data_IF_641900910642
#
_entry.id   IF_641900910642
#
_cell.length_a   1.000
_cell.length_b   1.000
_cell.length_c   1.000
_cell.angle_alpha   90.00
_cell.angle_beta   90.00
_cell.angle_gamma   90.00
#
_symmetry.space_group_name_H-M   'P 1'
#
loop_
_entity.id
_entity.type
_entity.pdbx_description
1 polymer ?
#
# COMPACT_ATOMS: atom_id res chain seq x y z
N UNK A 1 50.23 41.14 -17.28
CA UNK A 1 48.85 40.49 -17.54
C UNK A 1 48.59 39.37 -16.90
N UNK A 2 47.64 39.54 -15.49
CA UNK A 2 47.41 38.20 -14.87
C UNK A 2 46.11 37.59 -15.19
N UNK A 3 46.26 36.54 -16.00
CA UNK A 3 44.69 35.78 -16.31
C UNK A 3 44.54 35.07 -15.01
N UNK A 4 43.20 35.45 -14.24
CA UNK A 4 42.65 34.66 -13.25
C UNK A 4 41.25 33.64 -14.01
N UNK A 5 42.14 32.27 -13.79
CA UNK A 5 40.76 31.23 -14.16
C UNK A 5 39.58 31.03 -13.43
N UNK A 6 38.37 31.28 -13.38
CA UNK A 6 37.39 30.95 -12.19
C UNK A 6 37.06 29.53 -12.75
N UNK A 7 37.33 28.63 -12.01
CA UNK A 7 36.88 27.51 -11.94
C UNK A 7 35.54 27.53 -11.67
N UNK A 8 34.70 27.18 -12.38
CA UNK A 8 33.57 26.92 -12.18
C UNK A 8 32.84 25.33 -11.01
N UNK A 9 32.29 25.40 -10.32
CA UNK A 9 32.02 24.69 -9.24
C UNK A 9 31.13 23.72 -9.67
N UNK A 10 30.94 22.65 -10.44
CA UNK A 10 29.47 22.23 -10.44
C UNK A 10 29.08 21.36 -9.24
N UNK A 11 28.21 21.85 -8.37
CA UNK A 11 27.43 21.28 -7.44
C UNK A 11 26.48 20.22 -7.88
N UNK A 12 27.00 18.67 -7.83
CA UNK A 12 25.94 17.66 -8.03
C UNK A 12 24.97 18.56 -6.54
N UNK A 13 23.41 18.46 -7.25
CA UNK A 13 22.81 18.45 -6.21
C UNK A 13 22.23 17.09 -6.26
N UNK A 14 22.91 16.24 -4.90
CA UNK A 14 22.27 15.08 -4.60
C UNK A 14 20.84 15.35 -3.94
N UNK A 15 19.89 14.54 -4.85
CA UNK A 15 18.78 14.90 -4.83
C UNK A 15 18.53 13.41 -3.82
N UNK A 16 17.89 13.74 -2.85
CA UNK A 16 17.41 12.60 -1.80
C UNK A 16 16.81 11.92 -2.25
N UNK A 17 17.89 10.64 -2.30
CA UNK A 17 16.94 9.31 -2.87
C UNK A 17 16.34 8.66 -2.01
N UNK A 18 14.75 9.06 -1.64
CA UNK A 18 13.59 8.51 -0.92
C UNK A 18 13.67 6.77 -1.40
N UNK A 19 13.93 6.11 -0.11
CA UNK A 19 14.07 4.91 -0.33
C UNK A 19 12.41 4.45 -1.00
N UNK A 20 12.22 3.36 -2.09
CA UNK A 20 10.71 2.77 -2.79
C UNK A 20 10.15 2.41 -1.30
N UNK A 21 8.84 2.69 -1.27
CA UNK A 21 8.45 2.06 -0.13
C UNK A 21 6.97 1.34 -0.55
N UNK A 22 7.44 0.37 0.60
CA UNK A 22 6.42 -0.85 0.26
C UNK A 22 5.53 -1.21 1.46
N UNK A 23 4.53 -1.92 1.18
CA UNK A 23 3.82 -2.22 2.73
C UNK A 23 2.32 -3.44 2.13
N UNK A 24 1.47 -3.03 3.08
CA UNK A 24 0.32 -3.50 2.81
C UNK A 24 -0.93 -2.55 2.88
N UNK A 25 -1.45 -2.49 1.59
CA UNK A 25 -3.00 -1.76 2.34
C UNK A 25 -4.43 -2.55 2.25
N UNK A 26 -4.58 -1.98 3.52
CA UNK A 26 -5.79 -2.70 4.50
C UNK A 26 -7.11 -1.56 4.11
N UNK A 27 -8.20 -2.46 3.41
CA UNK A 27 -9.57 -2.03 3.67
C UNK A 27 -10.77 -2.69 4.39
N UNK A 28 -10.76 -2.45 5.52
CA UNK A 28 -11.63 -3.01 6.50
C UNK A 28 -12.81 -2.32 6.86
N UNK A 29 -14.42 -2.87 6.57
CA UNK A 29 -15.32 -1.92 6.85
C UNK A 29 -15.52 -2.00 8.39
N UNK A 30 -15.77 -0.77 9.00
CA UNK A 30 -15.97 -0.23 10.49
C UNK A 30 -17.54 -0.53 10.35
N UNK A 31 -17.91 -1.21 11.36
CA UNK A 31 -19.57 -1.72 11.92
C UNK A 31 -19.35 -0.88 13.13
N UNK A 32 -20.94 -0.24 13.02
CA UNK A 32 -21.33 0.28 14.63
C UNK A 32 -21.89 -0.96 15.99
N UNK A 33 -21.52 -1.86 15.26
CA UNK A 33 -21.83 -3.55 16.72
C UNK A 33 -21.53 -4.43 15.54
N UNK A 34 -21.21 -5.45 16.26
CA UNK A 34 -21.23 -7.28 15.66
C UNK A 34 -22.12 -7.41 14.96
N UNK A 35 -23.72 -7.30 14.69
CA UNK A 35 -24.43 -7.51 14.02
C UNK A 35 -24.78 -6.62 13.10
N UNK A 36 -24.48 -5.75 12.38
CA UNK A 36 -24.46 -4.34 11.64
C UNK A 36 -24.61 -4.96 10.39
N UNK A 37 -25.87 -4.59 9.64
CA UNK A 37 -25.92 -5.20 8.51
C UNK A 37 -25.12 -4.01 7.37
N UNK A 38 -24.67 -3.16 7.38
CA UNK A 38 -24.41 -1.88 7.13
C UNK A 38 -23.04 -1.65 7.99
N UNK A 39 -21.71 -0.96 6.97
CA UNK A 39 -20.74 -0.30 7.31
C UNK A 39 -20.63 1.17 7.43
N UNK A 40 -20.44 1.50 8.76
CA UNK A 40 -20.72 2.89 8.86
C UNK A 40 -19.46 4.08 8.28
N UNK A 41 -18.46 3.20 8.12
CA UNK A 41 -17.49 3.63 7.37
C UNK A 41 -16.67 2.46 6.65
N UNK A 42 -16.09 2.79 5.65
CA UNK A 42 -14.88 1.93 4.79
C UNK A 42 -13.23 2.46 4.45
N UNK A 43 -12.64 2.73 5.80
CA UNK A 43 -11.55 3.42 5.58
C UNK A 43 -10.74 2.39 4.66
N UNK A 44 -9.49 3.59 4.30
CA UNK A 44 -8.42 2.51 3.25
C UNK A 44 -6.95 3.03 3.77
N UNK A 45 -7.02 2.02 4.67
CA UNK A 45 -5.10 2.15 5.22
C UNK A 45 -3.84 1.97 4.82
N UNK A 46 -2.68 1.97 4.30
CA UNK A 46 -1.68 2.10 3.48
C UNK A 46 -0.58 1.66 4.72
N UNK A 47 -0.10 0.34 5.38
CA UNK A 47 1.17 -0.03 6.20
C UNK A 47 2.05 -0.32 5.78
N UNK A 48 3.25 0.79 5.83
CA UNK A 48 4.72 0.94 5.38
C UNK A 48 5.66 0.20 5.81
N UNK A 49 6.64 0.17 5.06
CA UNK A 49 7.84 -0.29 5.94
C UNK A 49 8.85 1.08 5.73
N UNK A 50 8.54 2.54 5.38
CA UNK A 50 9.35 3.45 5.36
C UNK A 50 8.50 4.84 5.57
N UNK A 51 8.65 5.75 6.03
CA UNK A 51 7.97 6.70 6.08
C UNK A 51 7.52 7.83 5.11
N UNK A 52 6.86 8.14 5.11
CA UNK A 52 6.40 9.55 3.86
C UNK A 52 6.89 10.60 4.18
N UNK A 53 8.05 10.75 3.31
CA UNK A 53 8.22 12.71 3.43
C UNK A 53 7.38 13.72 2.21
N UNK A 54 6.40 12.79 1.49
CA UNK A 54 5.95 13.34 0.41
C UNK A 54 4.54 12.93 -0.37
N UNK A 55 3.60 13.41 -0.24
CA UNK A 55 2.30 13.00 -0.85
C UNK A 55 2.83 11.51 -2.45
N UNK A 56 2.31 10.34 -2.05
CA UNK A 56 2.53 9.44 -2.82
C UNK A 56 1.58 8.76 -3.12
N UNK A 57 1.52 7.86 -4.42
CA UNK A 57 0.91 7.27 -5.49
C UNK A 57 1.37 5.78 -5.04
N UNK A 58 0.54 4.76 -4.44
CA UNK A 58 0.52 3.20 -4.64
C UNK A 58 -0.03 2.82 -5.44
N UNK A 59 0.72 1.80 -6.50
CA UNK A 59 0.53 0.64 -7.13
C UNK A 59 -0.01 -0.36 -5.53
N UNK A 60 -1.76 -1.10 -5.93
CA UNK A 60 -1.91 -1.98 -5.41
C UNK A 60 -1.14 -3.64 -6.39
N UNK A 61 -1.13 -4.61 -5.87
CA UNK A 61 -0.79 -5.90 -6.36
C UNK A 61 -1.13 -6.92 -5.59
N UNK A 62 -1.86 -7.94 -6.72
CA UNK A 62 -2.68 -9.09 -5.87
C UNK A 62 -1.41 -10.41 -6.64
N UNK A 63 -0.46 -9.81 -5.61
CA UNK A 63 0.56 -11.37 -5.76
C UNK A 63 0.49 -12.67 -6.27
N UNK A 64 0.71 -13.14 -7.22
CA UNK A 64 0.38 -14.68 -7.18
C UNK A 64 1.96 -15.86 -7.67
N UNK A 65 1.67 -16.78 -8.36
CA UNK A 65 2.69 -17.63 -8.79
C UNK A 65 3.72 -17.23 -9.37
N UNK A 66 3.01 -16.14 -10.81
CA UNK A 66 3.87 -16.24 -11.88
C UNK A 66 3.92 -14.60 -12.01
N UNK A 67 3.27 -13.95 -11.19
CA UNK A 67 3.55 -12.57 -11.26
C UNK A 67 2.39 -11.81 -10.73
N UNK A 68 1.90 -10.50 -10.97
CA UNK A 68 1.06 -9.90 -10.02
C UNK A 68 -0.03 -9.36 -10.63
N UNK A 69 -1.59 -9.13 -10.58
CA UNK A 69 -2.69 -8.71 -11.03
C UNK A 69 -2.47 -7.19 -10.11
N UNK A 70 -2.45 -6.24 -11.08
CA UNK A 70 -1.85 -4.35 -10.64
C UNK A 70 -3.50 -4.46 -10.51
N UNK A 71 -3.44 -3.33 -9.33
CA UNK A 71 -5.19 -2.64 -8.84
C UNK A 71 -4.73 -1.24 -8.59
N UNK A 72 -4.69 -0.18 -9.78
CA UNK A 72 -3.77 1.12 -9.76
C UNK A 72 -5.23 1.55 -9.08
N UNK A 73 -5.43 3.04 -8.31
CA UNK A 73 -4.24 3.05 -7.90
C UNK A 73 -4.77 3.50 -6.04
N UNK A 74 -4.02 3.32 -5.03
CA UNK A 74 -4.16 4.69 -3.93
C UNK A 74 -3.30 5.50 -3.86
N UNK A 75 -3.98 6.79 -3.17
CA UNK A 75 -2.86 8.40 -2.76
C UNK A 75 -2.94 8.31 -1.44
N UNK A 76 -1.47 8.79 -1.13
CA UNK A 76 -1.58 9.13 0.33
C UNK A 76 -1.09 10.50 0.19
N UNK A 77 -2.22 11.73 0.59
CA UNK A 77 -2.08 13.20 0.94
C UNK A 77 -1.64 13.28 2.32
N UNK A 78 -2.16 13.10 3.36
CA UNK A 78 -1.81 13.44 4.46
C UNK A 78 -0.68 12.49 4.88
N UNK A 79 0.16 13.37 5.29
CA UNK A 79 1.61 12.26 6.00
C UNK A 79 1.16 12.40 7.43
N UNK A 80 0.10 12.50 7.89
CA UNK A 80 0.18 12.37 9.18
C UNK A 80 -0.31 11.08 9.35
N UNK A 81 1.02 10.18 10.29
CA UNK A 81 0.65 8.76 10.68
C UNK A 81 -0.48 8.32 11.15
N UNK A 82 -1.26 7.51 11.02
CA UNK A 82 -1.49 6.94 12.15
C UNK A 82 -1.45 5.74 13.14
N UNK A 83 -1.93 5.83 14.49
CA UNK A 83 -1.13 4.98 15.37
C UNK A 83 -2.07 4.18 15.30
N UNK A 84 -1.52 2.75 15.78
CA UNK A 84 -1.86 1.53 15.81
C UNK A 84 -3.27 1.64 16.76
N UNK A 85 -2.75 2.14 17.84
CA UNK A 85 -3.51 2.60 18.93
C UNK A 85 -4.79 2.89 18.48
N UNK A 86 -5.09 4.15 17.75
CA UNK A 86 -6.22 4.71 17.38
C UNK A 86 -6.88 3.71 16.25
N UNK A 87 -5.64 3.31 15.53
CA UNK A 87 -6.91 2.38 14.30
C UNK A 87 -7.46 1.57 15.35
N UNK A 88 -6.86 0.42 16.25
CA UNK A 88 -7.41 -0.48 17.00
C UNK A 88 -8.65 0.24 17.96
N UNK A 89 -8.67 1.33 18.05
CA UNK A 89 -9.52 1.89 19.29
C UNK A 89 -11.01 2.24 18.36
N UNK A 90 -10.82 2.66 16.47
CA UNK A 90 -11.70 2.58 15.84
C UNK A 90 -12.63 1.31 15.57
N UNK A 91 -11.76 0.06 15.83
CA UNK A 91 -12.25 -1.34 15.23
C UNK A 91 -12.74 -1.66 16.51
N UNK A 92 -12.84 -1.07 18.04
CA UNK A 92 -13.53 -1.63 19.10
C UNK A 92 -14.60 -2.98 19.06
N UNK A 93 -15.52 -2.86 18.57
CA UNK A 93 -16.66 -3.35 18.07
C UNK A 93 -16.53 -4.42 17.30
N UNK A 94 -15.26 -4.73 16.77
CA UNK A 94 -15.02 -6.02 15.77
C UNK A 94 -13.72 -6.53 16.11
N UNK A 95 -13.55 -7.85 17.05
CA UNK A 95 -12.45 -8.37 17.62
C UNK A 95 -11.77 -8.94 16.54
N UNK A 96 -12.31 -9.23 15.36
CA UNK A 96 -11.62 -10.52 14.61
C UNK A 96 -11.14 -9.57 13.47
N UNK A 97 -11.27 -7.62 13.43
CA UNK A 97 -10.58 -6.86 12.60
C UNK A 97 -9.62 -6.39 13.53
N UNK A 98 -9.53 -6.07 14.75
CA UNK A 98 -8.44 -5.88 15.67
C UNK A 98 -7.34 -6.95 15.79
N UNK A 99 -7.20 -8.00 15.77
CA UNK A 99 -7.10 -9.79 15.71
C UNK A 99 -5.99 -9.68 14.07
N UNK A 100 -6.72 -9.58 13.52
CA UNK A 100 -6.46 -9.45 12.04
C UNK A 100 -5.02 -7.81 11.88
N UNK A 101 -5.17 -7.07 12.36
CA UNK A 101 -4.40 -6.05 12.58
C UNK A 101 -3.14 -5.85 13.04
N UNK A 102 -3.37 -6.58 14.48
CA UNK A 102 -2.16 -6.78 15.37
C UNK A 102 -1.46 -8.41 14.70
N UNK A 103 -1.97 -9.07 13.89
CA UNK A 103 -1.51 -9.89 13.59
C UNK A 103 -0.24 -9.55 12.40
N UNK A 104 -0.81 -9.04 11.44
CA UNK A 104 -0.08 -8.06 10.17
C UNK A 104 1.22 -7.33 10.66
N UNK A 105 1.89 -8.05 9.86
CA UNK A 105 3.58 -7.74 9.93
C UNK A 105 4.74 -7.24 9.18
N UNK A 106 5.84 -6.51 9.34
CA UNK A 106 6.46 -6.21 8.09
C UNK A 106 6.66 -4.87 7.98
N UNK A 107 5.87 -4.15 8.78
CA UNK A 107 5.28 -2.62 8.48
C UNK A 107 5.59 -1.78 9.93
N UNK A 108 5.59 -0.32 9.38
CA UNK A 108 6.13 0.61 10.59
C UNK A 108 5.46 1.70 10.40
N UNK A 109 4.80 2.18 9.68
CA UNK A 109 4.02 3.60 9.15
C UNK A 109 2.77 3.15 8.98
N UNK A 110 1.77 4.10 9.37
CA UNK A 110 0.05 3.71 9.12
C UNK A 110 -0.04 5.29 8.18
N UNK A 111 -0.85 5.06 6.78
CA UNK A 111 -1.34 6.25 6.62
C UNK A 111 -2.70 6.36 5.97
N UNK A 112 -3.75 7.17 6.25
CA UNK A 112 -5.04 7.15 5.69
C UNK A 112 -4.33 7.20 3.78
N UNK A 113 -5.19 6.72 3.20
CA UNK A 113 -5.19 6.29 1.69
C UNK A 113 -6.44 6.60 1.29
N UNK A 114 -6.78 7.71 -0.23
CA UNK A 114 -7.90 7.53 -1.09
C UNK A 114 -7.86 6.95 -1.97
N UNK A 115 -8.44 6.51 -2.91
CA UNK A 115 -8.40 5.84 -4.73
C UNK A 115 -7.95 7.18 -5.55
N UNK A 116 -6.79 6.97 -6.05
CA UNK A 116 -6.96 7.80 -7.00
C UNK A 116 -8.24 8.26 -8.03
N UNK A 117 -8.12 8.92 -8.59
CA UNK A 117 -9.22 9.57 -9.19
C UNK A 117 -9.61 8.63 -10.70
N UNK A 118 -10.96 7.94 -10.94
CA UNK A 118 -11.59 7.21 -11.68
C UNK A 118 -10.51 7.35 -13.09
N UNK A 119 -10.33 8.08 -13.42
CA UNK A 119 -9.33 8.25 -15.00
C UNK A 119 -8.65 7.47 -14.99
N UNK A 120 -7.87 7.33 -14.21
CA UNK A 120 -6.32 6.76 -13.45
C UNK A 120 -6.57 5.44 -12.87
N UNK A 121 -8.26 4.95 -12.44
CA UNK A 121 -8.21 3.84 -11.95
C UNK A 121 -7.89 2.63 -13.22
N UNK A 122 -7.21 1.36 -13.42
CA UNK A 122 -7.49 0.66 -14.75
C UNK A 122 -8.63 -0.35 -14.03
N UNK A 123 -9.36 -1.29 -14.81
CA UNK A 123 -10.24 -2.04 -14.94
C UNK A 123 -10.49 -2.67 -13.72
N UNK A 124 -9.62 -3.60 -12.83
CA UNK A 124 -9.63 -4.09 -11.61
C UNK A 124 -10.00 -2.95 -10.32
N UNK A 125 -9.02 -2.13 -10.15
CA UNK A 125 -9.55 -0.98 -9.47
C UNK A 125 -11.06 -0.06 -9.24
N UNK A 126 -11.34 -0.02 -10.86
CA UNK A 126 -12.65 0.09 -11.02
C UNK A 126 -14.05 -1.17 -10.57
N UNK A 127 -13.92 -2.47 -11.03
CA UNK A 127 -14.43 -3.12 -10.67
C UNK A 127 -14.30 -3.47 -9.00
N UNK A 128 -13.44 -3.22 -8.46
CA UNK A 128 -13.15 -3.21 -7.08
C UNK A 128 -14.06 -2.39 -6.26
N UNK A 129 -14.09 -0.59 -6.95
CA UNK A 129 -14.58 0.05 -6.43
C UNK A 129 -15.81 0.32 -6.59
N UNK A 130 -16.32 -0.38 -7.27
CA UNK A 130 -17.79 -0.05 -8.04
C UNK A 130 -18.96 0.02 -7.21
N UNK A 131 -18.88 -0.95 -5.85
CA UNK A 131 -19.41 -0.90 -4.86
C UNK A 131 -19.25 0.17 -3.67
N UNK A 132 -18.46 1.09 -3.81
CA UNK A 132 -18.05 1.90 -2.35
C UNK A 132 -18.75 2.91 -1.84
N UNK A 133 -20.41 3.44 -2.89
CA UNK A 133 -21.10 4.02 -1.69
C UNK A 133 -22.00 2.95 -1.34
N UNK A 134 -22.05 1.99 -1.93
CA UNK A 134 -23.17 0.60 -0.61
C UNK A 134 -22.54 0.29 0.71
N UNK A 135 -23.18 0.72 2.01
CA UNK A 135 -22.64 0.45 2.97
C UNK A 135 -22.93 -1.25 3.36
N UNK A 136 -23.84 -1.74 2.66
CA UNK A 136 -24.04 -3.38 2.62
C UNK A 136 -22.93 -4.13 1.82
N UNK A 137 -22.23 -3.61 0.60
CA UNK A 137 -20.91 -3.73 0.16
C UNK A 137 -20.03 -3.85 0.62
N UNK A 138 -19.55 -4.49 2.03
CA UNK A 138 -18.54 -4.53 2.78
C UNK A 138 -17.15 -5.60 2.78
N UNK A 139 -17.02 -5.61 2.09
CA UNK A 139 -15.92 -7.10 2.43
C UNK A 139 -14.49 -6.78 2.18
N UNK A 140 -13.74 -6.73 3.30
CA UNK A 140 -12.50 -6.63 3.84
C UNK A 140 -12.12 -6.80 2.37
N UNK A 141 -10.92 -6.08 2.67
CA UNK A 141 -9.93 -6.26 1.37
C UNK A 141 -8.62 -5.75 1.60
N UNK A 142 -7.34 -6.78 1.21
CA UNK A 142 -6.35 -6.71 1.62
C UNK A 142 -5.28 -6.88 0.31
N UNK A 143 -3.77 -6.28 0.58
CA UNK A 143 -2.90 -6.15 -0.94
C UNK A 143 -1.79 -5.76 -0.33
N UNK A 144 -0.76 -6.09 -1.36
CA UNK A 144 0.75 -5.35 -1.07
C UNK A 144 0.79 -4.10 -2.05
N UNK A 145 1.38 -3.16 -1.66
CA UNK A 145 1.23 -2.11 -2.27
C UNK A 145 2.93 -1.83 -2.31
N UNK A 146 2.90 -1.23 -3.79
CA UNK A 146 4.28 -0.48 -4.28
C UNK A 146 4.72 1.34 -4.45
N UNK A 147 5.24 1.86 -3.50
CA UNK A 147 4.63 3.45 -4.17
C UNK A 147 4.94 3.40 -5.91
N UNK A 148 5.14 4.50 -6.04
CA UNK A 148 4.74 5.05 -7.89
C UNK A 148 3.27 4.06 -8.57
N UNK A 149 3.23 4.68 -9.46
CA UNK A 149 1.92 4.39 -10.47
C UNK A 149 2.16 3.33 -11.52
N UNK A 150 1.50 2.37 -11.52
CA UNK A 150 1.43 1.27 -12.84
C UNK A 150 -0.10 1.82 -13.51
N UNK A 151 -0.73 3.07 -13.99
CA UNK A 151 -1.76 3.34 -14.48
C UNK A 151 -2.31 3.01 -16.01
N UNK A 152 -3.35 1.95 -15.94
CA UNK A 152 -3.82 1.49 -17.52
C UNK A 152 -2.83 -0.03 -17.63
N UNK A 153 -2.01 -0.29 -16.67
CA UNK A 153 -1.58 -2.02 -16.31
C UNK A 153 -2.39 -2.90 -15.35
N UNK A 154 -2.34 -4.16 -16.18
CA UNK A 154 -3.23 -5.48 -15.73
C UNK A 154 -2.96 -6.28 -14.72
N UNK A 155 -1.52 -6.35 -15.03
CA UNK A 155 -0.62 -7.09 -14.53
C UNK A 155 0.73 -7.10 -15.39
N UNK A 156 1.49 -7.61 -14.08
CA UNK A 156 3.07 -7.55 -13.90
C UNK A 156 3.98 -9.02 -13.89
N UNK A 157 5.01 -9.31 -14.73
CA UNK A 157 6.00 -10.51 -14.18
C UNK A 157 6.43 -10.02 -12.80
N UNK A 158 6.88 -11.23 -12.34
CA UNK A 158 7.61 -11.30 -10.86
C UNK A 158 8.26 -10.12 -10.50
N UNK A 159 9.22 -9.86 -11.59
CA UNK A 159 10.12 -8.95 -11.69
C UNK A 159 10.19 -7.83 -12.73
N UNK A 160 9.47 -6.59 -11.83
CA UNK A 160 9.68 -5.14 -12.50
C UNK A 160 10.38 -4.14 -12.45
N UNK A 161 10.03 -3.01 -13.02
CA UNK A 161 10.20 -1.76 -12.79
C UNK A 161 9.51 -0.88 -12.80
N UNK A 162 9.36 0.44 -11.45
CA UNK A 162 8.21 0.96 -11.09
C UNK A 162 9.14 2.13 -10.98
N UNK A 163 8.78 3.75 -11.80
CA UNK A 163 9.68 4.69 -11.47
C UNK A 163 11.10 4.35 -11.67
N UNK A 164 11.89 3.83 -12.50
CA UNK A 164 13.38 3.65 -12.10
C UNK A 164 13.43 2.39 -11.05
N UNK A 165 12.81 2.11 -10.06
CA UNK A 165 12.98 0.88 -8.82
C UNK A 165 13.00 -0.47 -9.57
N UNK A 166 13.70 -1.07 -9.06
CA UNK A 166 13.40 -2.59 -9.69
C UNK A 166 12.61 -3.40 -8.61
N UNK A 167 11.58 -4.21 -8.94
CA UNK A 167 10.81 -4.68 -7.78
C UNK A 167 10.73 -6.15 -8.15
N UNK A 168 10.91 -6.88 -7.59
CA UNK A 168 10.49 -8.24 -7.02
C UNK A 168 9.26 -9.00 -6.10
N UNK A 169 8.64 -9.75 -6.68
CA UNK A 169 7.78 -9.86 -5.76
C UNK A 169 7.45 -11.71 -5.56
N UNK A 170 7.09 -12.34 -4.45
CA UNK A 170 6.58 -13.31 -4.41
C UNK A 170 5.74 -13.54 -3.01
N UNK A 171 4.74 -14.10 -2.89
CA UNK A 171 3.79 -14.45 -1.88
C UNK A 171 3.91 -16.35 -1.69
N UNK A 172 3.97 -16.52 -0.51
CA UNK A 172 3.80 -17.93 -0.13
C UNK A 172 2.51 -18.50 1.36
N UNK A 173 2.00 -19.27 1.53
CA UNK A 173 1.73 -19.14 2.73
C UNK A 173 2.65 -19.73 3.85
N UNK A 174 2.26 -18.65 4.73
CA UNK A 174 3.23 -19.34 5.95
C UNK A 174 2.16 -19.73 7.30
N UNK A 175 1.73 -20.63 7.84
CA UNK A 175 0.70 -20.95 8.70
C UNK A 175 -0.20 -20.82 8.12
N UNK A 176 -1.53 -20.04 8.30
CA UNK A 176 -3.32 -19.65 8.48
C UNK A 176 -2.79 -18.70 7.39
N UNK A 177 -1.69 -17.69 7.36
CA UNK A 177 -1.39 -15.64 6.67
C UNK A 177 -0.82 -16.45 5.74
N UNK A 178 -0.36 -15.27 4.87
CA UNK A 178 0.42 -15.06 4.03
C UNK A 178 1.90 -14.29 3.92
N UNK A 179 2.84 -14.74 4.11
CA UNK A 179 4.29 -14.15 3.54
C UNK A 179 4.59 -13.94 2.31
N UNK A 180 4.86 -12.14 2.23
CA UNK A 180 5.19 -11.72 0.64
C UNK A 180 6.12 -10.96 0.94
N UNK A 181 7.42 -11.44 0.34
CA UNK A 181 9.01 -11.34 0.25
C UNK A 181 8.88 -9.91 -1.40
N UNK A 182 9.24 -8.83 -0.81
CA UNK A 182 9.44 -7.70 -1.70
C UNK A 182 10.83 -7.76 -1.83
N UNK A 183 11.50 -7.26 -3.12
CA UNK A 183 12.91 -6.89 -3.18
C UNK A 183 12.75 -5.69 -3.99
N UNK A 184 13.14 -4.00 -3.40
CA UNK A 184 13.46 -3.25 -4.39
C UNK A 184 14.81 -2.81 -4.33
N UNK A 185 15.17 -2.25 -5.52
CA UNK A 185 16.69 -2.55 -5.80
C UNK A 185 17.81 -3.45 -4.90
N UNK A 186 17.06 -4.82 -4.50
CA UNK A 186 17.68 -5.34 -4.10
C UNK A 186 17.70 -5.66 -2.68
N UNK A 187 17.05 -4.74 -1.94
CA UNK A 187 16.71 -4.56 -0.53
C UNK A 187 15.55 -5.47 -0.45
N UNK A 188 15.51 -6.49 0.68
CA UNK A 188 14.40 -7.02 1.09
C UNK A 188 13.61 -6.95 1.52
N UNK A 189 11.70 -6.87 1.64
CA UNK A 189 11.28 -6.34 2.51
C UNK A 189 10.15 -7.67 2.41
N UNK A 190 10.16 -8.06 4.13
CA UNK A 190 8.87 -9.22 4.56
C UNK A 190 7.63 -8.67 4.94
N UNK A 191 6.83 -8.86 4.41
CA UNK A 191 5.61 -8.77 5.07
C UNK A 191 4.92 -9.94 5.22
N UNK A 192 3.69 -9.87 6.03
CA UNK A 192 2.55 -11.02 7.40
C UNK A 192 1.37 -10.43 6.74
N UNK A 193 0.62 -11.14 6.26
CA UNK A 193 -0.87 -10.73 6.27
C UNK A 193 -1.50 -12.18 6.78
N UNK A 194 -2.28 -11.76 8.23
CA UNK A 194 -3.48 -12.97 8.12
C UNK A 194 -4.60 -12.57 7.91
N UNK A 195 -4.96 -13.62 7.20
CA UNK A 195 -6.52 -13.12 6.04
C UNK A 195 -7.99 -13.65 6.79
N UNK A 196 -8.84 -12.44 6.24
CA UNK A 196 -9.76 -12.50 7.01
C UNK A 196 -10.55 -13.86 7.16
N UNK A 197 -10.87 -14.28 8.08
CA UNK A 197 -11.95 -15.50 7.83
C UNK A 197 -12.95 -15.45 7.02
N UNK A 198 -13.08 -16.65 5.88
CA UNK A 198 -14.25 -16.83 5.07
C UNK A 198 -15.71 -16.86 5.50
#
# INVERSE_FOLDING_TARGET
MKRVFWGALIVFLSGVCQAQSVGLWERIPVLDSPMAATASKKPSYVMLNEKLVKPTVFTSLQVGDSGAAVRCCLRVDNLVEVKLSDLLTEYKDDPDSIDHFKKNRGWKHIYSANFVDKARQNRYMRALTKGESDPTEAAPYSSVVVAGELSGVEGVPKEFSIEGHNISTSVKRAGEGLEYKLKVDGKAVSLYEDPFPD
#
